data_IF_421552157494
#
_entry.id   IF_421552157494
#
_cell.length_a   1.000
_cell.length_b   1.000
_cell.length_c   1.000
_cell.angle_alpha   90.00
_cell.angle_beta   90.00
_cell.angle_gamma   90.00
#
_symmetry.space_group_name_H-M   'P 1'
#
loop_
_entity.id
_entity.type
_entity.pdbx_description
1 polymer ?
#
# COMPACT_ATOMS: atom_id res chain seq x y z
N UNK A 1 -49.78 54.40 13.80
CA UNK A 1 -49.34 55.62 12.34
C UNK A 1 -47.60 55.45 13.29
N UNK A 2 -47.25 54.28 13.31
CA UNK A 2 -46.82 53.14 12.16
C UNK A 2 -45.28 54.30 11.16
N UNK A 3 -44.32 52.88 11.80
CA UNK A 3 -43.69 52.44 10.82
C UNK A 3 -42.38 52.77 10.58
N UNK A 4 -41.18 52.42 10.43
CA UNK A 4 -40.16 51.21 10.64
C UNK A 4 -38.89 51.40 10.99
N UNK A 5 -38.16 51.41 12.29
CA UNK A 5 -37.46 50.18 12.26
C UNK A 5 -35.82 50.49 11.80
N UNK A 6 -35.51 50.58 12.41
CA UNK A 6 -33.70 50.13 12.13
C UNK A 6 -32.81 49.67 13.68
N UNK A 7 -33.00 48.29 13.70
CA UNK A 7 -32.28 48.09 14.70
C UNK A 7 -30.56 47.20 14.96
N UNK A 8 -30.30 47.62 15.69
CA UNK A 8 -28.62 47.53 15.57
C UNK A 8 -28.70 46.61 17.16
N UNK A 9 -28.72 45.13 16.59
CA UNK A 9 -27.89 44.06 17.25
C UNK A 9 -26.88 43.44 16.39
N UNK A 10 -26.10 43.15 16.88
CA UNK A 10 -25.07 42.95 18.33
C UNK A 10 -24.23 41.69 17.60
N UNK A 11 -23.22 41.37 17.09
CA UNK A 11 -22.18 40.50 16.79
C UNK A 11 -22.45 39.50 16.44
N UNK A 12 -22.53 38.57 15.45
CA UNK A 12 -22.28 37.62 14.88
C UNK A 12 -20.89 37.12 14.29
N UNK A 13 -20.04 36.05 14.84
CA UNK A 13 -18.72 35.33 15.08
C UNK A 13 -18.70 34.86 13.50
N UNK A 14 -18.40 35.72 12.35
CA UNK A 14 -18.01 34.86 10.87
C UNK A 14 -16.45 34.95 10.78
N UNK A 15 -15.83 33.66 11.42
CA UNK A 15 -14.97 32.56 10.96
C UNK A 15 -14.50 32.52 9.16
N UNK A 16 -13.82 33.50 9.36
CA UNK A 16 -13.26 33.40 7.44
C UNK A 16 -12.27 32.45 7.31
N UNK A 17 -13.09 31.14 7.76
CA UNK A 17 -12.03 30.02 7.38
C UNK A 17 -12.37 29.31 6.31
N UNK A 18 -11.82 29.66 5.14
CA UNK A 18 -12.32 29.31 4.01
C UNK A 18 -11.79 29.17 2.82
N UNK A 19 -10.17 29.15 3.53
CA UNK A 19 -8.85 29.39 2.44
C UNK A 19 -8.16 27.95 2.80
N UNK A 20 -8.35 26.99 4.13
CA UNK A 20 -8.00 25.49 4.24
C UNK A 20 -8.40 24.56 3.35
N UNK A 21 -9.79 24.33 3.34
CA UNK A 21 -10.22 23.09 2.48
C UNK A 21 -9.39 23.07 1.25
N UNK A 22 -9.66 23.94 0.29
CA UNK A 22 -9.32 23.49 -0.90
C UNK A 22 -7.63 23.18 -1.60
N UNK A 23 -6.48 23.91 -0.41
CA UNK A 23 -5.13 23.72 -0.62
C UNK A 23 -4.99 22.54 -0.30
N UNK A 24 -6.16 22.30 1.05
CA UNK A 24 -5.62 20.20 1.19
C UNK A 24 -6.41 19.23 0.07
N UNK A 25 -7.40 19.72 -0.56
CA UNK A 25 -7.82 18.43 -1.72
C UNK A 25 -6.60 18.81 -2.47
N UNK A 26 -6.52 20.10 -3.65
CA UNK A 26 -5.11 20.11 -4.13
C UNK A 26 -3.99 19.49 -3.55
N UNK A 27 -3.87 19.77 -2.34
CA UNK A 27 -2.53 18.74 -1.74
C UNK A 27 -2.74 17.33 -2.14
N UNK A 28 -3.38 16.67 -1.64
CA UNK A 28 -4.28 15.33 -1.80
C UNK A 28 -3.91 14.53 -3.11
N UNK A 29 -4.70 15.51 -4.15
CA UNK A 29 -4.56 15.10 -5.78
C UNK A 29 -3.33 15.02 -5.93
N UNK A 30 -2.36 16.15 -5.99
CA UNK A 30 -1.31 16.57 -6.10
C UNK A 30 -0.41 15.08 -5.48
N UNK A 31 -0.26 15.02 -4.65
CA UNK A 31 0.27 13.89 -3.57
C UNK A 31 -0.20 12.35 -4.35
N UNK A 32 -1.51 12.28 -4.60
CA UNK A 32 -1.83 11.24 -5.50
C UNK A 32 -1.44 11.13 -7.04
N UNK A 33 -1.57 11.76 -7.68
CA UNK A 33 -0.83 11.92 -9.01
C UNK A 33 0.95 11.87 -9.00
N UNK A 34 1.45 12.45 -7.89
CA UNK A 34 2.80 11.92 -7.66
C UNK A 34 3.09 10.76 -7.27
N UNK A 35 2.42 9.77 -6.27
CA UNK A 35 2.37 8.94 -5.60
C UNK A 35 1.78 7.53 -7.18
N UNK A 36 0.99 7.85 -7.59
CA UNK A 36 0.85 6.96 -9.09
C UNK A 36 2.10 7.27 -10.05
N UNK A 37 2.24 8.04 -10.26
CA UNK A 37 3.38 8.16 -11.38
C UNK A 37 5.09 7.22 -11.01
N UNK A 38 4.99 7.55 -9.04
CA UNK A 38 6.49 6.65 -8.71
C UNK A 38 5.77 5.13 -8.49
N UNK A 39 4.24 4.77 -8.47
CA UNK A 39 4.21 3.28 -8.24
C UNK A 39 4.04 2.79 -9.90
N UNK A 40 4.00 3.16 -10.46
CA UNK A 40 4.64 3.36 -12.15
C UNK A 40 5.60 3.09 -13.19
N UNK A 41 6.34 3.84 -11.84
CA UNK A 41 8.17 3.60 -12.02
C UNK A 41 8.38 2.18 -11.27
N UNK A 42 8.27 1.57 -10.34
CA UNK A 42 8.19 0.49 -9.42
C UNK A 42 7.72 -0.58 -10.18
N UNK A 43 5.95 -0.23 -10.59
CA UNK A 43 5.54 -1.73 -11.24
C UNK A 43 6.55 -1.89 -12.68
N UNK A 44 7.16 -0.76 -13.46
CA UNK A 44 7.94 -0.52 -14.91
C UNK A 44 9.18 -1.42 -14.87
N UNK A 45 10.08 -1.29 -13.73
CA UNK A 45 11.14 -1.95 -12.81
C UNK A 45 10.97 -3.26 -12.78
N UNK A 46 9.99 -3.89 -11.95
CA UNK A 46 9.57 -4.76 -11.77
C UNK A 46 9.19 -5.95 -13.23
N UNK A 47 8.44 -5.15 -13.56
CA UNK A 47 7.63 -5.88 -15.13
C UNK A 47 9.50 -6.17 -16.17
N UNK A 48 10.17 -5.11 -16.15
CA UNK A 48 11.03 -5.48 -17.24
C UNK A 48 12.23 -6.34 -16.23
N UNK A 49 11.95 -6.85 -14.96
CA UNK A 49 12.93 -8.10 -14.45
C UNK A 49 12.18 -9.67 -14.76
N UNK A 50 10.96 -9.62 -15.15
CA UNK A 50 10.03 -10.93 -15.65
C UNK A 50 10.66 -11.43 -16.38
N UNK A 51 10.94 -12.65 -16.18
CA UNK A 51 10.40 -14.15 -16.67
C UNK A 51 9.33 -14.99 -16.70
N UNK A 52 8.36 -15.40 -17.88
CA UNK A 52 7.20 -15.62 -17.53
C UNK A 52 6.87 -17.03 -15.94
N UNK A 53 5.86 -17.06 -15.34
CA UNK A 53 5.22 -17.65 -14.96
C UNK A 53 3.69 -17.67 -14.07
N UNK A 54 3.06 -18.34 -14.15
CA UNK A 54 1.25 -18.23 -13.88
C UNK A 54 0.93 -18.18 -11.95
N UNK A 55 0.55 -17.54 -11.59
CA UNK A 55 -0.28 -17.92 -10.40
C UNK A 55 -1.42 -16.31 -10.44
N UNK A 56 -2.44 -16.71 -9.43
CA UNK A 56 -3.59 -16.02 -9.48
C UNK A 56 -4.03 -15.26 -8.04
N UNK A 57 -4.43 -14.39 -7.54
CA UNK A 57 -4.75 -13.80 -6.13
C UNK A 57 -6.09 -14.24 -5.88
N UNK A 58 -6.79 -14.50 -4.77
CA UNK A 58 -8.12 -14.39 -4.02
C UNK A 58 -8.10 -13.23 -3.81
N UNK A 59 -9.88 -13.09 -3.76
CA UNK A 59 -9.92 -11.21 -3.13
C UNK A 59 -11.33 -11.28 -2.21
N UNK A 60 -10.65 -10.95 -1.11
CA UNK A 60 -11.72 -10.86 0.30
C UNK A 60 -10.91 -9.75 1.38
N UNK A 61 -11.40 -9.12 1.55
CA UNK A 61 -10.47 -7.81 2.79
C UNK A 61 -10.44 -8.17 4.12
N UNK A 62 -9.09 -8.12 4.52
CA UNK A 62 -8.53 -9.05 5.24
C UNK A 62 -8.82 -8.61 6.64
N UNK A 63 -8.60 -9.70 7.76
CA UNK A 63 -8.25 -9.29 9.08
C UNK A 63 -6.87 -9.28 9.35
N UNK A 64 -6.23 -8.34 9.25
CA UNK A 64 -4.89 -7.69 8.93
C UNK A 64 -4.21 -8.52 10.05
N UNK A 65 -4.84 -8.42 11.93
CA UNK A 65 -4.40 -9.24 13.10
C UNK A 65 -3.94 -10.77 12.49
N UNK A 66 -5.16 -11.35 12.22
CA UNK A 66 -4.99 -12.90 12.20
C UNK A 66 -4.13 -13.29 11.25
N UNK A 67 -3.95 -12.66 10.16
CA UNK A 67 -2.64 -13.48 9.11
C UNK A 67 -1.77 -13.07 9.44
N UNK A 68 -1.27 -11.69 10.53
CA UNK A 68 -0.10 -11.49 11.11
C UNK A 68 0.17 -12.60 12.13
N UNK A 69 -0.87 -12.93 12.98
CA UNK A 69 -0.41 -14.13 14.26
C UNK A 69 -0.47 -15.38 13.53
N UNK A 70 -0.86 -15.63 12.34
CA UNK A 70 -0.71 -17.11 11.99
C UNK A 70 1.03 -16.91 10.89
N UNK A 71 1.38 -16.12 10.60
CA UNK A 71 2.81 -16.21 9.78
C UNK A 71 3.53 -15.32 10.70
N UNK A 72 3.36 -14.83 11.94
CA UNK A 72 4.81 -14.13 12.47
C UNK A 72 3.86 -14.76 14.28
N UNK A 73 5.17 -15.48 14.94
CA UNK A 73 4.85 -16.49 16.42
C UNK A 73 5.38 -15.30 17.06
N UNK A 74 6.44 -14.52 17.05
CA UNK A 74 6.96 -13.54 18.27
C UNK A 74 6.08 -12.41 18.16
N UNK A 75 6.07 -11.66 19.34
CA UNK A 75 5.11 -10.48 19.59
C UNK A 75 5.78 -9.39 19.06
N UNK A 76 7.40 -9.39 18.99
CA UNK A 76 8.21 -8.30 18.73
C UNK A 76 8.18 -8.29 16.86
N UNK A 77 7.96 -9.64 16.38
CA UNK A 77 7.34 -10.21 14.61
C UNK A 77 6.27 -9.05 14.73
N UNK A 78 5.56 -9.31 15.02
CA UNK A 78 4.41 -8.89 14.79
C UNK A 78 4.01 -7.51 15.27
N UNK A 79 4.27 -7.06 16.14
CA UNK A 79 4.24 -5.32 15.79
C UNK A 79 5.52 -4.74 14.93
N UNK A 80 6.47 -5.51 14.29
CA UNK A 80 7.07 -4.57 13.30
C UNK A 80 6.24 -4.95 11.91
N UNK A 81 5.46 -6.23 11.96
CA UNK A 81 4.92 -6.38 10.64
C UNK A 81 3.54 -5.51 10.66
N UNK A 82 3.02 -4.78 11.96
CA UNK A 82 1.58 -3.87 12.27
C UNK A 82 2.55 -2.58 11.84
N UNK A 83 3.62 -2.28 12.14
CA UNK A 83 4.34 -0.69 12.17
C UNK A 83 4.31 -0.80 10.46
N UNK A 84 4.78 -1.94 9.80
CA UNK A 84 4.79 -1.60 7.93
C UNK A 84 3.29 -1.30 7.79
N UNK A 85 2.11 -1.51 8.17
CA UNK A 85 0.87 -1.70 7.69
C UNK A 85 0.56 -0.06 7.79
N UNK A 86 1.02 0.28 9.25
CA UNK A 86 0.35 1.69 9.81
C UNK A 86 0.61 2.57 8.59
N UNK A 87 1.68 2.88 7.66
CA UNK A 87 1.65 3.67 6.60
C UNK A 87 1.88 3.31 5.02
N UNK A 88 1.36 1.65 4.74
CA UNK A 88 1.37 1.36 3.72
C UNK A 88 -0.44 1.74 3.18
N UNK A 89 -1.31 1.02 3.80
CA UNK A 89 -2.56 1.12 3.24
C UNK A 89 -3.15 2.42 2.74
N UNK A 90 -2.97 3.42 2.90
CA UNK A 90 -3.65 4.42 1.58
C UNK A 90 -2.29 3.85 0.42
N UNK A 91 -1.30 3.43 0.36
CA UNK A 91 -0.63 3.39 -1.20
C UNK A 91 -1.07 1.75 -1.44
N UNK A 92 -1.70 0.85 -0.65
CA UNK A 92 -1.86 -0.68 -0.99
C UNK A 92 -2.83 -0.26 -1.66
N UNK A 93 -4.23 0.42 -1.30
CA UNK A 93 -5.06 0.46 -2.69
C UNK A 93 -4.88 1.20 -3.92
N UNK A 94 -3.99 2.34 -4.14
CA UNK A 94 -3.36 2.92 -4.97
C UNK A 94 -2.61 1.75 -5.92
N UNK A 95 -1.93 0.72 -5.21
CA UNK A 95 -0.98 -0.03 -6.33
C UNK A 95 -2.08 -1.37 -6.36
N UNK A 96 -3.20 -1.69 -5.62
CA UNK A 96 -4.16 -2.86 -6.23
C UNK A 96 -4.76 -2.31 -7.33
N UNK A 97 -5.36 -1.02 -7.11
CA UNK A 97 -6.15 0.24 -9.00
C UNK A 97 -4.91 0.16 -9.89
N UNK A 98 -3.49 -0.10 -9.83
CA UNK A 98 -2.89 0.15 -11.07
C UNK A 98 -2.20 -1.23 -11.46
N UNK A 99 -2.31 -1.93 -10.67
CA UNK A 99 -2.73 -3.74 -10.86
C UNK A 99 -3.69 -4.38 -11.93
N UNK A 100 -4.68 -3.54 -11.24
CA UNK A 100 -6.30 -4.14 -11.83
C UNK A 100 -6.23 -3.13 -13.64
N UNK A 101 -5.24 -2.23 -13.77
CA UNK A 101 -5.42 -1.46 -15.36
C UNK A 101 -4.43 -2.20 -16.21
N UNK A 102 -3.48 -3.18 -15.25
CA UNK A 102 -2.62 -3.95 -16.41
C UNK A 102 -3.80 -5.23 -17.22
N UNK A 103 -3.67 -5.72 -18.14
CA UNK A 103 -4.13 -6.74 -18.65
C UNK A 103 -3.97 -8.19 -17.38
N UNK A 104 -4.73 -9.22 -17.92
CA UNK A 104 -4.41 -10.32 -16.77
C UNK A 104 -3.24 -11.45 -16.89
N UNK A 105 -2.86 -10.50 -18.23
CA UNK A 105 -1.23 -12.19 -18.05
C UNK A 105 0.23 -11.03 -17.51
N UNK A 106 0.29 -9.84 -17.42
CA UNK A 106 0.87 -8.62 -17.03
C UNK A 106 0.45 -9.42 -15.37
N UNK A 107 -0.54 -9.06 -14.57
CA UNK A 107 -0.88 -9.60 -13.63
C UNK A 107 -0.79 -10.92 -12.75
N UNK A 108 -0.66 -12.16 -13.65
CA UNK A 108 -0.50 -12.88 -13.36
C UNK A 108 1.12 -13.09 -13.54
N UNK A 109 1.85 -12.70 -13.87
CA UNK A 109 3.72 -12.65 -13.96
C UNK A 109 3.68 -12.25 -12.75
N UNK A 110 3.41 -10.93 -12.35
CA UNK A 110 3.45 -10.06 -11.03
C UNK A 110 3.41 -11.29 -10.10
N UNK A 111 2.22 -11.78 -9.85
CA UNK A 111 2.06 -12.66 -9.08
C UNK A 111 3.16 -13.57 -8.65
N UNK A 112 3.36 -14.64 -10.21
CA UNK A 112 4.35 -15.54 -10.35
C UNK A 112 5.73 -15.32 -9.93
N UNK A 113 6.10 -13.71 -10.45
CA UNK A 113 7.54 -13.58 -9.98
C UNK A 113 7.62 -13.73 -8.31
N UNK A 114 6.43 -12.43 -7.52
CA UNK A 114 6.80 -12.70 -6.46
C UNK A 114 6.87 -13.59 -5.81
N UNK A 115 5.95 -14.47 -6.13
CA UNK A 115 5.77 -16.12 -5.28
C UNK A 115 7.02 -17.04 -5.37
N UNK A 116 7.43 -16.67 -6.51
CA UNK A 116 9.03 -16.92 -6.85
C UNK A 116 9.88 -17.00 -5.99
N UNK A 117 9.82 -15.47 -5.69
CA UNK A 117 11.19 -15.47 -4.95
C UNK A 117 10.98 -15.00 -3.52
N UNK A 118 9.50 -15.13 -2.87
CA UNK A 118 9.14 -15.94 -1.96
C UNK A 118 9.60 -16.89 -1.33
N UNK A 119 9.33 -17.88 -2.57
CA UNK A 119 9.80 -19.28 -2.05
C UNK A 119 11.16 -20.01 -3.04
N UNK A 120 11.98 -18.76 -2.88
CA UNK A 120 13.12 -18.90 -3.08
C UNK A 120 13.60 -18.71 -1.77
N UNK A 121 13.01 -17.32 -1.34
CA UNK A 121 13.88 -17.13 0.19
C UNK A 121 13.10 -18.17 1.25
N UNK A 122 11.98 -19.11 1.36
CA UNK A 122 11.65 -19.75 1.80
C UNK A 122 12.43 -21.49 2.10
N UNK A 123 13.32 -21.54 0.41
CA UNK A 123 14.31 -22.80 0.61
C UNK A 123 15.73 -22.44 0.98
N UNK A 124 15.75 -20.97 1.03
CA UNK A 124 17.04 -20.39 2.17
C UNK A 124 17.12 -20.90 3.58
N UNK A 125 15.86 -21.31 4.07
CA UNK A 125 15.67 -21.89 5.82
C UNK A 125 15.53 -20.11 6.24
N UNK A 126 14.80 -19.05 5.90
CA UNK A 126 14.77 -17.85 6.28
C UNK A 126 13.62 -17.88 6.93
N UNK A 127 13.51 -16.77 8.22
CA UNK A 127 12.37 -16.75 8.92
C UNK A 127 11.64 -15.97 7.98
N UNK A 128 10.16 -16.38 8.31
CA UNK A 128 9.18 -15.05 7.69
C UNK A 128 9.35 -13.72 8.18
N UNK A 129 9.62 -13.13 8.84
CA UNK A 129 10.28 -11.48 9.27
C UNK A 129 11.33 -11.35 8.46
N UNK A 130 12.26 -12.28 8.07
CA UNK A 130 13.58 -12.06 7.33
C UNK A 130 12.99 -12.11 5.84
N UNK A 131 12.48 -13.20 5.54
CA UNK A 131 11.89 -13.34 4.02
C UNK A 131 11.05 -11.71 3.62
N UNK A 132 10.12 -11.21 4.82
CA UNK A 132 9.64 -9.99 4.40
C UNK A 132 10.38 -8.80 4.14
N UNK A 133 11.59 -8.87 4.91
CA UNK A 133 12.39 -7.48 5.16
C UNK A 133 13.72 -7.61 3.63
N UNK A 134 13.84 -8.65 3.32
CA UNK A 134 14.81 -9.58 1.85
C UNK A 134 13.72 -9.26 0.98
N UNK A 135 12.60 -9.10 0.57
CA UNK A 135 11.40 -9.58 -0.67
C UNK A 135 11.20 -7.59 -0.55
N UNK A 136 11.58 -6.63 0.54
CA UNK A 136 11.40 -5.42 0.50
C UNK A 136 13.02 -5.05 0.02
N UNK A 137 13.98 -5.22 0.34
CA UNK A 137 15.45 -4.82 -0.08
C UNK A 137 15.59 -5.36 -1.62
N UNK A 138 15.18 -6.68 -2.23
CA UNK A 138 15.22 -7.07 -3.25
C UNK A 138 14.43 -6.05 -4.80
N UNK A 139 13.20 -5.47 -4.20
CA UNK A 139 12.59 -4.38 -5.08
C UNK A 139 13.04 -3.02 -5.08
N UNK A 140 13.88 -2.63 -3.88
CA UNK A 140 14.59 -1.43 -4.51
C UNK A 140 15.22 -0.98 -5.07
N UNK A 141 14.74 0.24 -5.92
CA UNK A 141 14.89 0.54 -7.24
C UNK A 141 16.66 0.89 -6.92
N UNK A 142 17.59 0.23 -7.24
CA UNK A 142 19.44 0.90 -6.82
C UNK A 142 19.16 2.33 -6.49
N UNK A 143 19.10 3.47 -7.62
CA UNK A 143 19.14 5.06 -7.18
C UNK A 143 18.02 5.22 -6.42
N UNK A 144 17.18 4.75 -5.63
CA UNK A 144 16.33 5.36 -5.10
C UNK A 144 15.63 4.72 -3.72
N UNK A 145 17.46 4.29 -3.11
CA UNK A 145 17.55 3.44 -2.03
C UNK A 145 17.28 4.18 -0.62
N UNK A 146 17.55 5.75 -0.73
CA UNK A 146 17.73 6.48 0.67
C UNK A 146 16.41 7.36 0.01
N UNK A 147 15.93 7.14 -0.90
CA UNK A 147 14.66 8.17 -0.99
C UNK A 147 13.05 7.52 -0.32
N UNK A 148 12.92 7.79 0.92
CA UNK A 148 11.76 7.30 1.82
C UNK A 148 10.54 6.92 1.36
N UNK A 149 9.95 8.05 0.27
CA UNK A 149 8.64 7.82 -0.69
C UNK A 149 8.84 6.74 -1.32
N UNK A 150 10.07 6.06 -1.99
CA UNK A 150 10.09 4.66 -2.86
C UNK A 150 10.51 3.79 -1.78
N UNK A 151 11.07 3.47 -1.05
CA UNK A 151 11.40 2.95 -0.01
C UNK A 151 9.97 2.43 0.63
N UNK A 152 8.81 3.47 1.01
CA UNK A 152 7.57 3.18 1.36
C UNK A 152 6.61 2.66 0.52
N UNK A 153 7.05 2.79 -0.97
CA UNK A 153 6.12 2.48 -1.66
C UNK A 153 6.19 1.13 -2.36
N UNK A 154 7.56 0.42 -2.39
CA UNK A 154 8.02 -0.60 -2.44
C UNK A 154 7.51 -1.91 -1.02
N UNK A 155 7.86 -1.33 -0.25
CA UNK A 155 6.86 -1.87 1.64
C UNK A 155 5.04 -2.43 1.25
N UNK A 156 4.49 -0.96 0.44
CA UNK A 156 3.23 -1.21 0.29
C UNK A 156 2.92 -2.00 -1.02
N UNK A 157 3.66 -2.27 -1.77
CA UNK A 157 3.95 -3.15 -2.96
C UNK A 157 4.12 -4.40 -2.64
N UNK A 158 5.21 -4.96 -1.75
CA UNK A 158 5.10 -6.09 -1.19
C UNK A 158 3.93 -6.47 -0.18
N UNK A 159 3.70 -5.72 0.46
CA UNK A 159 2.03 -5.63 1.70
C UNK A 159 1.13 -5.60 1.14
N UNK A 160 0.68 -5.46 -0.54
CA UNK A 160 -0.02 -5.93 -0.91
C UNK A 160 -0.10 -7.65 -1.14
N UNK A 161 0.90 -7.74 -2.14
CA UNK A 161 1.00 -9.43 -1.92
C UNK A 161 1.23 -10.50 -0.71
N UNK A 162 1.37 -9.48 0.46
CA UNK A 162 1.11 -10.28 1.76
C UNK A 162 -0.30 -10.16 1.97
N UNK A 163 -1.36 -9.12 1.65
CA UNK A 163 -2.79 -9.15 1.89
C UNK A 163 -3.21 -10.14 0.67
N UNK A 164 -3.05 -10.21 -0.58
CA UNK A 164 -4.06 -10.82 -1.58
C UNK A 164 -3.56 -12.41 -1.40
N UNK A 165 -2.28 -13.11 -0.35
CA UNK A 165 -2.76 -14.15 -0.24
C UNK A 165 -1.53 -14.89 -1.29
N UNK A 166 -0.58 -14.21 -2.19
CA UNK A 166 -0.22 -14.37 -3.17
C UNK A 166 1.52 -15.00 -2.39
N UNK A 167 2.20 -14.34 -1.17
CA UNK A 167 3.11 -14.67 -0.04
C UNK A 167 2.76 -14.99 1.01
N UNK A 168 2.90 -15.65 1.94
CA UNK A 168 2.72 -16.00 3.38
C UNK A 168 1.40 -17.18 3.52
N UNK A 169 1.07 -17.66 4.48
CA UNK A 169 0.21 -18.28 4.46
C UNK A 169 -1.37 -17.76 4.39
N UNK A 170 -2.41 -18.47 4.10
CA UNK A 170 -4.05 -18.43 4.46
C UNK A 170 -4.22 -18.67 5.44
N UNK A 171 -5.11 -17.54 6.05
CA UNK A 171 -6.26 -17.70 7.23
C UNK A 171 -7.24 -18.91 6.73
N UNK A 172 -7.77 -19.69 7.54
CA UNK A 172 -9.23 -20.54 7.43
C UNK A 172 -10.31 -19.75 6.70
N UNK A 173 -10.58 -18.31 6.47
CA UNK A 173 -11.24 -17.45 5.98
C UNK A 173 -10.89 -17.77 4.04
N UNK A 174 -9.66 -17.58 4.40
CA UNK A 174 -8.67 -17.63 2.71
C UNK A 174 -8.92 -18.61 1.85
N UNK A 175 -8.94 -19.97 2.64
CA UNK A 175 -8.67 -21.56 2.28
C UNK A 175 -9.82 -22.07 1.10
#
# INVERSE_FOLDING_TARGET
>A
MDELSQKQKGGDNSTNIQAGRDATFINIAKSDEKDFGRIDEIFKSVIKSLGSSETQPDKEHINLSKKIGINFKDEEECRRVQEYFKYAYTKIALIEKRIQEEDSEVQNDLHGHLFQRYNSLKDRGLNNLQILEELFSQFIIPNKKDNAEYTNLIRAFILFFFDDCTIFEKTESEK
#
